data_IF_013473321841
#
_entry.id   IF_013473321841
#
_cell.length_a   1.000
_cell.length_b   1.000
_cell.length_c   1.000
_cell.angle_alpha   90.00
_cell.angle_beta   90.00
_cell.angle_gamma   90.00
#
_symmetry.space_group_name_H-M   'P 1'
#
loop_
_entity.id
_entity.type
_entity.pdbx_description
1 polymer ?
#
# COMPACT_ATOMS: atom_id res chain seq x y z
N UNK A 1 10.28 12.92 11.00
CA UNK A 1 11.43 12.29 10.11
C UNK A 1 10.05 11.41 9.21
N UNK A 2 11.53 10.82 8.46
CA UNK A 2 10.92 9.99 7.01
C UNK A 2 10.94 8.61 7.35
N UNK A 3 10.13 8.20 7.11
CA UNK A 3 9.64 6.57 7.57
C UNK A 3 9.65 5.73 6.06
N UNK A 4 10.51 4.81 5.81
CA UNK A 4 10.26 4.11 4.38
C UNK A 4 9.34 3.01 4.61
N UNK A 5 8.98 2.49 3.67
CA UNK A 5 8.11 0.78 3.93
C UNK A 5 8.61 0.09 5.10
N UNK A 6 9.77 -0.47 5.06
CA UNK A 6 10.62 -1.65 5.64
C UNK A 6 10.23 -0.80 6.78
N UNK A 7 10.58 0.38 7.30
CA UNK A 7 10.71 0.79 8.94
C UNK A 7 9.45 0.68 9.43
N UNK A 8 8.57 1.19 8.30
CA UNK A 8 6.43 1.07 9.40
C UNK A 8 5.88 -0.30 9.62
N UNK A 9 6.76 -1.04 8.48
CA UNK A 9 6.55 -2.86 9.04
C UNK A 9 7.22 -3.03 10.06
N UNK A 10 9.14 -3.05 10.24
CA UNK A 10 9.72 -3.01 11.08
C UNK A 10 9.12 -2.86 12.85
N UNK A 11 8.33 -1.39 12.64
CA UNK A 11 8.01 -1.19 13.78
C UNK A 11 6.79 -1.12 14.04
N UNK A 12 5.77 -2.60 13.54
CA UNK A 12 4.85 -2.94 13.55
C UNK A 12 3.82 -1.86 13.76
N UNK A 13 3.31 -0.59 12.96
CA UNK A 13 2.50 0.31 12.72
C UNK A 13 1.65 -0.02 11.67
N UNK A 14 2.50 -0.84 11.05
CA UNK A 14 1.86 -1.88 9.63
C UNK A 14 1.93 -3.05 9.37
N UNK A 15 1.07 -3.87 9.02
CA UNK A 15 0.98 -5.47 9.27
C UNK A 15 1.94 -6.14 8.08
N UNK A 16 2.72 -6.85 7.89
CA UNK A 16 3.23 -7.95 6.92
C UNK A 16 2.25 -7.50 5.48
N UNK A 17 1.27 -8.05 5.59
CA UNK A 17 0.21 -8.57 4.71
C UNK A 17 0.38 -6.77 3.87
N UNK A 18 0.18 -5.94 4.85
CA UNK A 18 -0.10 -4.44 3.82
C UNK A 18 1.30 -4.11 3.29
N UNK A 19 2.22 -4.36 3.62
CA UNK A 19 3.67 -4.51 3.26
C UNK A 19 3.78 -4.81 1.70
N UNK A 20 3.13 -6.48 1.39
CA UNK A 20 2.96 -7.38 0.46
C UNK A 20 1.95 -6.49 -0.33
N UNK A 21 0.84 -5.84 0.39
CA UNK A 21 0.46 -5.45 -0.70
C UNK A 21 0.50 -4.09 -1.49
N UNK A 22 0.85 -2.90 -0.83
CA UNK A 22 1.79 -1.89 -1.36
C UNK A 22 3.02 -2.35 -2.39
N UNK A 23 3.66 -3.22 -1.81
CA UNK A 23 4.85 -3.81 -3.20
C UNK A 23 3.74 -4.26 -4.30
N UNK A 24 3.10 -5.01 -4.22
CA UNK A 24 2.09 -5.62 -5.21
C UNK A 24 1.46 -4.37 -6.16
N UNK A 25 0.61 -3.54 -5.59
CA UNK A 25 0.22 -2.40 -6.29
C UNK A 25 1.59 -1.62 -6.86
N UNK A 26 2.49 -0.84 -6.44
CA UNK A 26 3.49 -0.34 -6.88
C UNK A 26 4.27 -0.96 -7.93
N UNK A 27 4.22 -2.77 -8.21
CA UNK A 27 4.83 -3.06 -9.33
C UNK A 27 3.66 -3.14 -10.25
N UNK A 28 2.25 -3.25 -9.83
CA UNK A 28 0.97 -2.97 -10.94
C UNK A 28 0.66 -1.58 -12.20
N UNK A 29 1.38 -0.73 -10.78
CA UNK A 29 1.75 1.09 -11.65
C UNK A 29 2.88 0.96 -12.30
N UNK A 30 3.92 0.32 -12.12
CA UNK A 30 5.18 0.47 -12.80
C UNK A 30 4.98 -0.15 -14.03
N UNK A 31 4.37 -1.12 -14.21
CA UNK A 31 3.71 -2.67 -15.50
C UNK A 31 2.94 -1.25 -16.33
N UNK A 32 1.82 -0.78 -16.01
CA UNK A 32 0.76 0.03 -16.53
C UNK A 32 1.48 1.53 -16.97
N UNK A 33 2.23 1.64 -16.52
CA UNK A 33 3.67 2.98 -17.16
C UNK A 33 4.54 2.34 -17.84
N UNK A 34 4.55 1.51 -18.37
CA UNK A 34 6.09 0.73 -19.01
C UNK A 34 5.88 -0.44 -19.88
N UNK A 35 4.76 -1.59 -19.76
CA UNK A 35 4.49 -2.30 -20.42
C UNK A 35 3.21 -2.93 -21.44
N UNK A 36 3.30 -2.33 -22.54
CA UNK A 36 2.10 -2.21 -23.40
C UNK A 36 1.07 -3.42 -23.28
N UNK A 37 1.51 -4.47 -23.02
CA UNK A 37 0.69 -5.41 -22.86
C UNK A 37 0.09 -6.27 -21.71
N UNK A 38 0.02 -5.16 -20.57
CA UNK A 38 -0.64 -5.63 -19.07
C UNK A 38 -1.84 -5.45 -18.97
N UNK A 39 -3.10 -6.44 -19.39
CA UNK A 39 -4.12 -6.37 -19.43
C UNK A 39 -4.75 -6.41 -17.80
N UNK A 40 -4.80 -5.08 -16.83
CA UNK A 40 -5.24 -5.13 -15.80
C UNK A 40 -6.76 -5.57 -15.77
N UNK A 41 -7.18 -6.80 -15.11
CA UNK A 41 -8.41 -7.03 -15.28
C UNK A 41 -9.39 -6.74 -13.64
N UNK A 42 -10.44 -6.01 -14.13
CA UNK A 42 -11.13 -5.87 -12.96
C UNK A 42 -11.60 -6.72 -12.29
N UNK A 43 -11.28 -8.29 -12.37
CA UNK A 43 -11.74 -9.28 -11.04
C UNK A 43 -10.40 -9.59 -10.29
N UNK A 44 -9.65 -8.73 -10.96
CA UNK A 44 -8.07 -9.26 -9.81
C UNK A 44 -8.08 -7.46 -9.31
N UNK A 45 -8.68 -6.88 -9.41
CA UNK A 45 -8.54 -5.36 -9.16
C UNK A 45 -9.34 -4.94 -7.80
N UNK A 46 -10.57 -5.57 -8.29
CA UNK A 46 -11.79 -5.09 -7.50
C UNK A 46 -11.55 -5.67 -5.89
N UNK A 47 -11.44 -6.99 -5.57
CA UNK A 47 -10.99 -7.91 -4.45
C UNK A 47 -10.10 -7.27 -3.36
N UNK A 48 -9.28 -5.92 -4.35
CA UNK A 48 -8.32 -5.62 -3.37
C UNK A 48 -8.40 -4.13 -2.81
N UNK A 49 -9.56 -3.39 -3.28
CA UNK A 49 -10.20 -2.19 -3.00
C UNK A 49 -10.26 -2.11 -1.60
N UNK A 50 -11.34 -3.49 -1.01
CA UNK A 50 -11.40 -2.98 0.85
C UNK A 50 -10.04 -2.79 1.56
N UNK A 51 -9.44 -4.03 0.69
CA UNK A 51 -7.74 -3.89 1.55
C UNK A 51 -7.09 -2.76 1.26
N UNK A 52 -7.01 -1.84 0.44
CA UNK A 52 -6.25 -1.07 0.13
C UNK A 52 -7.07 0.28 1.03
N UNK A 53 -8.49 0.20 1.04
CA UNK A 53 -9.56 1.47 1.77
C UNK A 53 -8.77 0.90 3.41
N UNK A 54 -8.63 -0.25 4.06
CA UNK A 54 -8.23 -0.66 5.87
C UNK A 54 -6.50 0.28 5.59
N UNK A 55 -5.89 -0.21 4.44
CA UNK A 55 -4.26 0.41 4.83
C UNK A 55 -4.35 1.61 4.40
N UNK A 56 -5.15 2.66 3.74
CA UNK A 56 -4.90 4.28 3.68
C UNK A 56 -5.53 4.70 4.75
N UNK A 57 -6.14 4.11 5.48
CA UNK A 57 -6.61 4.35 7.07
C UNK A 57 -6.03 3.71 8.14
N UNK A 58 -5.12 3.07 8.34
CA UNK A 58 -3.85 2.81 8.89
C UNK A 58 -2.86 3.81 8.88
N UNK A 59 -2.16 4.03 7.43
CA UNK A 59 -1.76 5.50 7.67
C UNK A 59 -1.99 6.71 7.56
N UNK A 60 -3.11 6.85 7.42
CA UNK A 60 -3.95 8.30 8.06
C UNK A 60 -3.61 8.32 9.72
N UNK A 61 -3.83 7.19 10.35
CA UNK A 61 -4.20 6.63 11.99
C UNK A 61 -2.59 7.32 11.99
N UNK A 62 -1.24 6.22 11.69
CA UNK A 62 -0.58 6.92 12.17
C UNK A 62 0.29 8.62 12.11
N UNK A 63 -0.23 9.14 10.77
CA UNK A 63 0.16 10.77 10.65
C UNK A 63 -0.65 11.23 11.33
N UNK A 64 -2.05 11.01 12.02
CA UNK A 64 -2.20 12.16 12.94
C UNK A 64 -1.68 11.55 14.41
N UNK A 65 -1.39 10.80 14.99
CA UNK A 65 -0.97 9.84 15.78
C UNK A 65 0.60 11.09 16.25
N UNK A 66 1.16 11.05 14.75
CA UNK A 66 2.39 12.00 15.05
C UNK A 66 2.76 13.25 15.08
N UNK A 67 1.32 13.37 14.20
CA UNK A 67 1.18 15.14 14.33
C UNK A 67 0.51 15.36 16.19
N UNK A 68 0.42 14.60 16.87
CA UNK A 68 0.07 14.85 18.62
C UNK A 68 0.85 14.18 18.91
N UNK A 69 1.96 14.48 18.74
CA UNK A 69 3.59 13.95 19.29
C UNK A 69 4.12 15.69 19.27
#
# INVERSE_FOLDING_TARGET
MSYSKEELVKTGKIDREDGILFNRLFAIRQQADYEDFVEIRDDNILPLVPKIKALIQGIENIIDEDRRR
#
